data_IF_637855173764
#
_entry.id   IF_637855173764
#
_cell.length_a   1.000
_cell.length_b   1.000
_cell.length_c   1.000
_cell.angle_alpha   90.00
_cell.angle_beta   90.00
_cell.angle_gamma   90.00
#
_symmetry.space_group_name_H-M   'P 1'
#
loop_
_entity.id
_entity.type
_entity.pdbx_description
1 polymer ?
#
# COMPACT_ATOMS: atom_id res chain seq x y z
N UNK A 1 -19.48 -0.51 5.26
CA UNK A 1 -18.69 0.27 5.54
C UNK A 1 -17.59 -0.45 4.45
N UNK A 2 -17.38 0.40 2.95
CA UNK A 2 -16.40 -0.80 1.93
C UNK A 2 -15.41 -1.21 2.03
N UNK A 3 -15.18 -2.04 1.25
CA UNK A 3 -13.73 -3.06 1.41
C UNK A 3 -12.42 -1.76 1.06
N UNK A 4 -12.92 -0.76 -0.38
CA UNK A 4 -11.62 -0.11 -0.73
C UNK A 4 -11.22 1.12 0.67
N UNK A 5 -12.00 1.31 1.76
CA UNK A 5 -12.15 2.50 2.99
C UNK A 5 -10.79 1.40 3.92
N UNK A 6 -10.76 0.07 3.84
CA UNK A 6 -10.02 -0.86 4.62
C UNK A 6 -8.52 -1.09 3.81
N UNK A 7 -8.64 -0.97 2.71
CA UNK A 7 -7.18 -0.97 1.87
C UNK A 7 -6.58 0.18 2.00
N UNK A 8 -7.31 1.58 1.53
CA UNK A 8 -6.61 2.95 1.45
C UNK A 8 -6.22 2.85 3.02
N UNK A 9 -6.59 2.50 4.79
CA UNK A 9 -5.87 2.56 5.44
C UNK A 9 -5.38 2.09 6.00
N UNK A 10 -4.94 0.88 5.06
CA UNK A 10 -3.78 -0.35 5.34
C UNK A 10 -3.01 0.30 4.26
N UNK A 11 -3.14 1.02 3.56
CA UNK A 11 -1.81 1.53 2.49
C UNK A 11 -1.45 2.65 3.02
N UNK A 12 -2.30 3.45 3.59
CA UNK A 12 -1.55 4.68 4.59
C UNK A 12 -0.63 4.24 5.91
N UNK A 13 -1.10 3.09 6.61
CA UNK A 13 -0.43 2.92 7.19
C UNK A 13 1.17 2.17 6.67
N UNK A 14 0.71 1.50 6.06
CA UNK A 14 2.42 0.80 5.24
C UNK A 14 3.02 2.21 4.45
N UNK A 15 2.55 3.22 4.46
CA UNK A 15 3.07 3.60 3.48
C UNK A 15 4.07 5.00 4.94
N UNK A 16 3.23 5.29 5.85
CA UNK A 16 3.84 5.96 7.18
C UNK A 16 4.56 4.89 7.84
N UNK A 17 5.08 3.72 7.86
CA UNK A 17 5.24 2.89 8.12
C UNK A 17 6.50 2.86 7.46
N UNK A 18 6.49 2.94 6.14
CA UNK A 18 7.87 2.78 5.64
C UNK A 18 8.93 4.49 5.71
N UNK A 19 8.38 5.25 5.39
CA UNK A 19 8.43 6.84 5.94
C UNK A 19 9.28 6.32 7.14
N UNK A 20 8.85 6.33 8.39
CA UNK A 20 9.16 5.87 9.93
C UNK A 20 10.67 5.14 9.63
N UNK A 21 10.53 4.21 8.75
CA UNK A 21 11.50 3.30 8.47
C UNK A 21 13.04 4.02 7.55
N UNK A 22 12.58 4.62 6.97
CA UNK A 22 13.31 5.28 6.36
C UNK A 22 14.47 6.06 6.78
N UNK A 23 13.05 7.71 7.37
CA UNK A 23 13.98 8.23 8.46
C UNK A 23 15.07 8.19 9.46
N UNK A 24 14.74 6.96 10.45
CA UNK A 24 15.17 6.79 11.32
C UNK A 24 16.51 5.69 10.77
N UNK A 25 16.19 5.53 9.55
CA UNK A 25 17.40 3.68 9.17
C UNK A 25 18.79 4.63 8.80
N UNK A 26 18.39 6.26 8.15
CA UNK A 26 19.30 7.46 8.50
C UNK A 26 19.94 8.09 8.97
N UNK A 27 18.95 8.11 9.85
CA UNK A 27 19.50 9.12 10.97
C UNK A 27 20.50 8.23 12.17
N UNK A 28 20.19 6.84 12.65
CA UNK A 28 20.16 5.48 14.08
C UNK A 28 20.98 4.27 14.07
N UNK A 29 21.68 3.95 12.56
CA UNK A 29 21.75 2.64 12.28
C UNK A 29 23.02 2.41 12.25
N UNK A 30 24.23 2.40 13.31
CA UNK A 30 25.41 1.91 13.01
C UNK A 30 25.59 0.68 13.74
N UNK A 31 25.80 -0.48 12.60
CA UNK A 31 25.96 -1.92 13.12
C UNK A 31 24.53 -2.90 12.54
N UNK A 32 24.48 -4.11 12.78
CA UNK A 32 23.67 -4.80 11.98
C UNK A 32 21.89 -4.47 11.92
N UNK A 33 21.85 -3.39 13.05
CA UNK A 33 20.22 -3.56 13.30
C UNK A 33 19.86 -2.08 11.94
N UNK A 34 20.90 -1.68 11.33
CA UNK A 34 20.56 -1.02 10.37
C UNK A 34 20.40 -2.19 9.00
N UNK A 35 20.64 -3.01 8.68
CA UNK A 35 20.65 -3.55 7.90
C UNK A 35 18.99 -4.26 7.66
N UNK A 36 18.44 -4.72 8.93
CA UNK A 36 17.35 -4.71 9.24
C UNK A 36 16.77 -4.31 9.02
N UNK A 37 16.37 -3.07 9.34
CA UNK A 37 15.55 -1.75 9.52
C UNK A 37 15.83 -1.94 7.84
N UNK A 38 16.64 -1.58 6.75
CA UNK A 38 16.75 -1.56 5.66
C UNK A 38 15.97 -2.32 4.67
N UNK A 39 15.78 -3.58 4.95
CA UNK A 39 14.87 -4.79 4.67
C UNK A 39 13.97 -4.20 5.61
N UNK A 40 13.33 -4.22 6.24
CA UNK A 40 12.27 -3.86 6.62
C UNK A 40 11.46 -2.40 6.21
N UNK A 41 12.15 -1.82 6.00
CA UNK A 41 11.83 -0.56 4.82
C UNK A 41 11.05 -0.78 3.63
N UNK A 42 12.27 -1.68 2.90
CA UNK A 42 11.94 -2.32 1.75
C UNK A 42 10.94 -3.01 1.39
N UNK A 43 10.30 -4.32 2.57
CA UNK A 43 9.27 -4.92 3.16
C UNK A 43 8.27 -4.03 3.04
N UNK A 44 8.11 -2.96 3.70
CA UNK A 44 7.45 -2.04 3.76
C UNK A 44 6.52 -1.15 3.42
N UNK A 45 7.42 -0.92 1.98
CA UNK A 45 7.49 0.61 1.12
C UNK A 45 6.37 -0.80 -0.43
N UNK A 46 7.04 -2.41 -0.54
CA UNK A 46 6.63 -2.98 -1.24
C UNK A 46 4.71 -3.63 -0.96
N UNK A 47 5.19 -3.90 0.46
CA UNK A 47 3.69 -4.02 0.97
C UNK A 47 2.66 -2.70 0.58
N UNK A 48 3.31 -1.48 1.06
CA UNK A 48 2.29 -0.28 0.63
C UNK A 48 1.95 -0.24 -0.72
N UNK A 49 3.01 -0.61 -1.24
CA UNK A 49 2.59 -0.21 -3.22
C UNK A 49 1.92 -1.34 -3.64
N UNK A 50 1.65 -2.72 -3.28
CA UNK A 50 0.84 -3.91 -3.49
C UNK A 50 -0.27 -3.23 -2.97
N UNK A 51 -0.83 -2.94 -1.68
CA UNK A 51 -2.15 -2.26 -1.19
C UNK A 51 -2.85 -1.18 -2.34
N UNK A 52 -1.94 -0.38 -2.45
CA UNK A 52 -2.29 0.72 -3.27
C UNK A 52 -2.74 0.40 -4.72
N UNK A 53 -2.14 -0.62 -5.43
CA UNK A 53 -2.18 -0.80 -6.76
C UNK A 53 -3.90 -2.03 -6.35
N UNK A 54 -3.78 -2.89 -5.65
CA UNK A 54 -5.24 -3.27 -5.45
C UNK A 54 -6.31 -2.25 -4.82
N UNK A 55 -5.93 -1.00 -4.30
CA UNK A 55 -6.77 0.22 -4.04
C UNK A 55 -6.82 0.82 -5.97
N UNK A 56 -6.12 1.17 -6.37
CA UNK A 56 -5.97 1.24 -7.81
C UNK A 56 -7.50 0.48 -8.82
N UNK A 57 -7.21 -0.80 -8.30
CA UNK A 57 -7.68 -2.21 -9.36
C UNK A 57 -8.88 -1.83 -8.86
N UNK A 58 -9.28 -2.08 -7.31
CA UNK A 58 -10.84 -2.16 -6.88
C UNK A 58 -11.52 -0.46 -7.36
N UNK A 59 -10.78 0.80 -7.22
CA UNK A 59 -11.25 1.77 -7.75
C UNK A 59 -11.68 2.17 -9.24
N UNK A 60 -10.90 1.66 -10.10
CA UNK A 60 -10.75 1.38 -11.36
C UNK A 60 -12.64 0.86 -11.63
N UNK A 61 -12.26 -0.74 -11.44
CA UNK A 61 -13.54 -1.55 -11.27
C UNK A 61 -14.86 -1.30 -10.54
N UNK A 62 -14.68 0.04 -9.70
CA UNK A 62 -15.53 0.88 -9.47
C UNK A 62 -15.98 1.83 -9.83
N UNK A 63 -15.31 2.27 -11.15
CA UNK A 63 -15.49 3.44 -11.75
C UNK A 63 -15.67 3.47 -13.50
N UNK A 64 -15.92 1.51 -13.44
CA UNK A 64 -16.60 1.00 -15.05
C UNK A 64 -15.84 0.69 -15.84
N UNK A 65 -14.60 0.97 -15.31
CA UNK A 65 -13.33 0.59 -17.00
C UNK A 65 -13.42 -0.70 -17.31
N UNK A 66 -13.75 -1.45 -16.11
CA UNK A 66 -14.07 -3.09 -16.47
C UNK A 66 -15.71 -3.68 -17.08
N UNK A 67 -16.41 -2.14 -16.56
CA UNK A 67 -17.55 -2.71 -17.31
C UNK A 67 -17.97 -2.82 -18.67
N UNK A 68 -17.00 -3.57 -19.45
CA UNK A 68 -17.91 -3.73 -20.66
C UNK A 68 -19.05 -4.06 -20.75
N UNK A 69 -19.93 -3.57 -21.55
CA UNK A 69 -21.55 -3.60 -21.48
C UNK A 69 -22.37 -5.04 -21.52
N UNK A 70 -23.03 -4.63 -20.24
CA UNK A 70 -23.99 -5.76 -20.22
C UNK A 70 -24.75 -6.29 -18.78
N UNK A 71 -25.37 -6.02 -18.39
CA UNK A 71 -26.73 -6.52 -18.19
C UNK A 71 -27.84 -5.41 -17.89
N UNK A 72 -28.46 -4.97 -18.75
CA UNK A 72 -30.04 -4.55 -18.54
C UNK A 72 -31.45 -6.00 -18.44
N UNK A 73 -31.23 -5.80 -16.67
CA UNK A 73 -32.45 -6.51 -16.17
C UNK A 73 -32.22 -6.05 -14.93
N UNK A 74 -32.80 -5.50 -13.49
CA UNK A 74 -34.24 -5.57 -13.63
C UNK A 74 -35.10 -4.37 -13.57
#
# INVERSE_FOLDING_TARGET
MGVGFKLLLRAIFWSALSWYFWFFSGAQASGGVGIIQKIFAVFSTVAAAFYIIMFLIGWMKSWGMFQGKGNKKD
#
